data_IF_104725621017
#
_entry.id   IF_104725621017
#
_cell.length_a   1.000
_cell.length_b   1.000
_cell.length_c   1.000
_cell.angle_alpha   90.00
_cell.angle_beta   90.00
_cell.angle_gamma   90.00
#
_symmetry.space_group_name_H-M   'P 1'
#
loop_
_entity.id
_entity.type
_entity.pdbx_description
1 polymer ?
#
# COMPACT_ATOMS: atom_id res chain seq x y z
N UNK A 1 -9.62 -2.67 17.60
CA UNK A 1 -8.12 -1.87 18.81
C UNK A 1 -7.39 -3.07 17.88
N UNK A 2 -6.10 -2.60 17.73
CA UNK A 2 -5.36 -3.35 18.13
C UNK A 2 -4.44 -3.56 18.73
N UNK A 3 -4.29 -4.64 19.60
CA UNK A 3 -3.81 -5.15 20.54
C UNK A 3 -2.40 -4.59 20.62
N UNK A 4 -1.81 -4.07 21.20
CA UNK A 4 -0.57 -3.88 21.95
C UNK A 4 0.13 -5.62 22.78
N UNK A 5 -0.01 -6.22 22.05
CA UNK A 5 0.91 -7.53 22.61
C UNK A 5 2.43 -6.92 22.82
N UNK A 6 2.37 -6.51 23.72
CA UNK A 6 3.80 -6.30 24.25
C UNK A 6 4.59 -7.56 23.74
N UNK A 7 5.51 -7.32 22.90
CA UNK A 7 6.59 -8.22 22.30
C UNK A 7 6.16 -9.18 21.11
N UNK A 8 4.94 -8.77 20.29
CA UNK A 8 4.91 -8.89 19.27
C UNK A 8 5.16 -8.50 17.77
N UNK A 9 5.62 -8.99 17.09
CA UNK A 9 5.71 -8.19 15.44
C UNK A 9 3.94 -8.45 14.86
N UNK A 10 3.44 -7.32 14.43
CA UNK A 10 2.81 -7.20 13.54
C UNK A 10 3.14 -6.84 12.41
N UNK A 11 2.42 -7.01 11.47
CA UNK A 11 2.74 -6.21 9.90
C UNK A 11 1.71 -5.40 10.12
N UNK A 12 2.33 -4.01 9.33
CA UNK A 12 1.84 -2.69 8.93
C UNK A 12 0.74 -2.68 7.41
N UNK A 13 0.20 -2.08 6.90
CA UNK A 13 -0.69 -2.32 6.29
C UNK A 13 -0.10 -1.92 4.80
N UNK A 14 1.03 -1.13 4.61
CA UNK A 14 2.19 -1.36 3.58
C UNK A 14 2.92 -2.76 3.86
N UNK A 15 3.21 -2.92 4.71
CA UNK A 15 3.79 -4.43 5.02
C UNK A 15 2.83 -6.06 4.20
N UNK A 16 1.33 -5.99 4.44
CA UNK A 16 0.48 -6.69 3.98
C UNK A 16 0.53 -6.38 2.58
N UNK A 17 0.35 -5.05 1.90
CA UNK A 17 0.62 -4.89 0.95
C UNK A 17 1.33 -5.29 -0.49
N UNK A 18 2.94 -4.97 0.77
CA UNK A 18 4.14 -5.69 -0.40
C UNK A 18 4.33 -6.93 -0.27
N UNK A 19 3.43 -7.86 1.10
CA UNK A 19 3.53 -9.15 0.89
C UNK A 19 2.60 -9.53 -0.43
N UNK A 20 1.86 -8.95 -0.58
CA UNK A 20 0.20 -9.66 -1.37
C UNK A 20 1.23 -9.12 -2.66
N UNK A 21 1.56 -8.27 -2.65
CA UNK A 21 2.28 -8.02 -4.34
C UNK A 21 3.33 -8.80 -4.52
N UNK A 22 3.75 -9.31 -3.52
CA UNK A 22 5.04 -10.17 -4.16
C UNK A 22 5.02 -11.92 -4.13
N UNK A 23 3.45 -12.15 -2.92
CA UNK A 23 2.75 -13.45 -3.57
C UNK A 23 2.14 -13.54 -5.44
N UNK A 24 1.96 -12.90 -5.48
CA UNK A 24 1.39 -12.23 -6.86
C UNK A 24 2.60 -12.53 -7.88
N UNK A 25 3.47 -11.89 -7.93
CA UNK A 25 4.30 -11.52 -9.12
C UNK A 25 5.73 -12.29 -8.54
N UNK A 26 5.99 -12.47 -7.60
CA UNK A 26 7.36 -13.45 -6.86
C UNK A 26 7.79 -14.72 -6.42
N UNK A 27 6.18 -15.06 -6.36
CA UNK A 27 5.62 -16.59 -5.89
C UNK A 27 7.30 -17.38 -5.31
N UNK A 28 8.23 -17.56 -6.02
CA UNK A 28 9.50 -18.21 -5.91
C UNK A 28 10.25 -17.73 -4.73
N UNK A 29 10.20 -16.24 -4.47
CA UNK A 29 10.79 -16.14 -3.65
C UNK A 29 10.50 -15.33 -2.81
N UNK A 30 9.09 -16.07 -2.23
CA UNK A 30 8.61 -16.39 -0.86
C UNK A 30 8.54 -17.52 -0.57
N UNK A 31 8.73 -18.33 -1.64
CA UNK A 31 9.12 -20.19 -1.10
C UNK A 31 9.66 -20.32 -0.10
N UNK A 32 9.29 -20.83 1.03
CA UNK A 32 10.21 -21.61 2.40
C UNK A 32 11.05 -22.27 1.95
N UNK A 33 11.12 -22.50 0.96
CA UNK A 33 12.69 -23.54 0.14
C UNK A 33 13.69 -22.72 -0.56
N UNK A 34 13.32 -21.41 -0.82
CA UNK A 34 14.13 -20.50 -1.22
C UNK A 34 15.72 -20.20 -0.71
N UNK A 35 14.85 -19.70 0.40
CA UNK A 35 16.21 -19.69 1.25
C UNK A 35 17.30 -20.88 1.64
N UNK A 36 16.25 -22.01 2.06
CA UNK A 36 17.33 -23.28 2.07
C UNK A 36 18.07 -23.73 1.21
N UNK A 37 17.52 -23.24 -0.60
CA UNK A 37 18.28 -23.97 -1.71
C UNK A 37 19.22 -22.62 -2.11
N UNK A 38 19.15 -21.39 -1.96
CA UNK A 38 20.05 -20.45 -1.53
C UNK A 38 21.44 -20.41 -0.72
N UNK A 39 21.37 -21.25 0.52
CA UNK A 39 22.15 -21.65 1.59
C UNK A 39 22.57 -22.72 1.42
N UNK A 40 22.29 -23.84 0.73
CA UNK A 40 23.06 -24.79 0.21
C UNK A 40 23.83 -24.59 -0.93
N UNK A 41 23.21 -23.73 -1.86
CA UNK A 41 24.29 -22.93 -3.01
C UNK A 41 25.53 -22.38 -2.32
N UNK A 42 25.30 -21.67 -1.02
CA UNK A 42 26.48 -20.93 -0.15
C UNK A 42 27.24 -21.91 -0.12
N UNK A 43 26.97 -22.84 0.69
CA UNK A 43 27.59 -24.04 1.33
C UNK A 43 28.91 -24.63 -0.12
N UNK A 44 28.02 -24.82 -0.91
CA UNK A 44 28.61 -25.33 -2.14
C UNK A 44 30.12 -24.19 -2.65
N UNK A 45 29.65 -22.77 -2.44
CA UNK A 45 30.53 -21.92 -2.96
C UNK A 45 32.26 -22.21 -1.56
N UNK A 46 31.38 -22.00 -0.73
CA UNK A 46 32.40 -22.64 0.75
C UNK A 46 33.16 -23.27 0.23
N UNK A 47 32.82 -24.28 -0.21
CA UNK A 47 33.64 -25.75 -0.40
C UNK A 47 34.24 -25.52 -1.65
N UNK A 48 34.42 -24.64 -2.64
CA UNK A 48 34.82 -24.36 -3.86
C UNK A 48 34.27 -25.79 -5.11
N UNK A 49 32.89 -26.38 -4.81
CA UNK A 49 32.51 -27.01 -5.84
C UNK A 49 31.53 -25.92 -6.53
N UNK A 50 30.80 -24.56 -6.16
CA UNK A 50 30.47 -24.19 -7.05
C UNK A 50 30.84 -22.41 -7.42
N UNK A 51 31.19 -22.02 -8.38
CA UNK A 51 31.93 -20.61 -8.65
C UNK A 51 30.79 -19.53 -8.29
N UNK A 52 30.66 -18.55 -7.62
CA UNK A 52 29.17 -18.23 -6.91
C UNK A 52 28.95 -16.88 -7.77
N UNK A 53 29.74 -16.51 -9.27
CA UNK A 53 29.20 -16.01 -10.07
C UNK A 53 28.10 -16.76 -11.20
N UNK A 54 28.33 -18.16 -10.56
CA UNK A 54 27.73 -19.37 -11.68
C UNK A 54 26.15 -19.19 -11.08
N UNK A 55 25.99 -19.23 -9.46
CA UNK A 55 25.30 -19.10 -8.83
C UNK A 55 24.13 -17.76 -8.98
N UNK A 56 24.99 -16.39 -9.38
CA UNK A 56 24.22 -15.48 -9.21
C UNK A 56 23.48 -15.27 -10.74
N UNK A 57 24.23 -15.57 -11.90
CA UNK A 57 23.88 -15.41 -13.02
C UNK A 57 22.35 -16.92 -12.81
N UNK A 58 22.18 -17.91 -12.72
CA UNK A 58 21.49 -18.37 -12.90
C UNK A 58 20.64 -18.20 -11.96
N UNK A 59 19.86 -17.17 -10.98
CA UNK A 59 19.48 -16.62 -10.10
C UNK A 59 18.92 -15.50 -11.05
N UNK A 60 20.03 -14.68 -11.22
CA UNK A 60 19.32 -13.43 -12.43
C UNK A 60 18.81 -13.73 -13.32
N UNK A 61 19.03 -14.70 -14.14
CA UNK A 61 18.64 -15.29 -15.36
C UNK A 61 17.10 -15.87 -15.26
N UNK A 62 16.23 -15.67 -14.08
CA UNK A 62 14.89 -16.28 -13.97
C UNK A 62 14.40 -14.85 -13.34
N UNK A 63 14.98 -14.11 -12.38
CA UNK A 63 14.48 -12.98 -11.52
C UNK A 63 14.10 -11.77 -12.06
N UNK A 64 15.16 -11.65 -13.31
CA UNK A 64 15.15 -10.44 -13.59
C UNK A 64 14.01 -10.60 -15.35
N UNK A 65 14.01 -11.27 -15.75
CA UNK A 65 12.65 -10.86 -16.93
C UNK A 65 11.47 -10.95 -15.99
N UNK A 66 11.47 -11.45 -15.00
CA UNK A 66 10.04 -11.25 -14.21
C UNK A 66 9.99 -9.73 -13.37
N UNK A 67 10.88 -9.31 -13.37
CA UNK A 67 10.92 -7.93 -12.87
C UNK A 67 10.81 -6.85 -13.92
N UNK A 68 11.01 -7.30 -15.07
CA UNK A 68 11.06 -6.26 -15.99
C UNK A 68 9.73 -6.39 -16.55
N UNK A 69 9.26 -7.55 -16.67
CA UNK A 69 7.67 -7.81 -17.06
C UNK A 69 6.54 -7.20 -16.06
N UNK A 70 6.97 -7.24 -14.28
CA UNK A 70 5.97 -6.84 -13.83
C UNK A 70 6.32 -5.16 -13.84
N UNK A 71 7.70 -4.60 -14.02
CA UNK A 71 7.66 -3.56 -14.31
C UNK A 71 6.98 -2.66 -15.65
N UNK A 72 6.98 -3.25 -16.40
CA UNK A 72 6.47 -3.08 -17.75
C UNK A 72 4.73 -3.43 -17.56
N UNK A 73 4.14 -4.44 -16.84
CA UNK A 73 2.53 -4.11 -15.83
C UNK A 73 2.64 -2.73 -15.44
N UNK A 74 1.91 -1.83 -16.78
CA UNK A 74 1.06 -0.58 -15.93
C UNK A 74 0.26 -0.94 -14.75
N UNK A 75 0.48 -0.69 -13.74
CA UNK A 75 -0.25 -0.93 -12.68
C UNK A 75 -1.92 -0.69 -12.96
N UNK A 76 -2.15 -1.35 -13.49
CA UNK A 76 -3.89 -1.23 -13.37
C UNK A 76 -4.39 -2.05 -12.68
N UNK A 77 -3.50 -2.88 -11.60
CA UNK A 77 -3.99 -3.31 -10.65
C UNK A 77 -3.40 -2.36 -9.15
N UNK A 78 -4.07 -1.46 -8.77
CA UNK A 78 -3.92 -0.64 -8.13
C UNK A 78 -4.21 -1.60 -6.42
N UNK A 79 -2.48 -2.11 -6.46
CA UNK A 79 -1.94 -2.90 -5.27
C UNK A 79 -2.54 -2.49 -4.09
N UNK A 80 -2.87 -2.71 -2.46
CA UNK A 80 -4.02 -1.77 -1.71
C UNK A 80 -4.85 -0.72 -1.68
N UNK A 81 -5.40 -1.05 -2.98
CA UNK A 81 -6.56 0.25 -2.95
C UNK A 81 -7.94 -0.58 -3.22
N UNK A 82 -8.74 -0.44 -1.96
CA UNK A 82 -10.23 -1.03 -2.10
C UNK A 82 -11.12 -0.01 -2.08
N UNK A 83 -12.37 -0.50 -2.48
CA UNK A 83 -13.46 0.29 -2.83
C UNK A 83 -14.06 0.53 -2.01
N UNK A 84 -14.77 1.35 -1.39
CA UNK A 84 -15.72 1.73 0.00
C UNK A 84 -16.99 1.76 -0.63
N UNK A 85 -17.38 1.86 -1.68
CA UNK A 85 -18.87 2.47 -2.35
C UNK A 85 -18.88 3.84 -3.18
N UNK A 86 -20.16 4.77 -2.78
CA UNK A 86 -20.08 5.83 -3.53
C UNK A 86 -20.72 6.80 -2.37
N UNK A 87 -19.98 8.35 -2.80
CA UNK A 87 -20.43 9.25 -1.74
C UNK A 87 -21.87 9.55 -1.99
N UNK A 88 -22.63 9.82 -1.46
CA UNK A 88 -24.12 10.18 -1.50
C UNK A 88 -24.22 11.64 -1.67
N UNK A 89 -22.68 12.46 -1.38
CA UNK A 89 -22.76 14.18 -1.37
C UNK A 89 -23.18 13.91 -3.06
N UNK A 90 -21.84 13.65 -3.18
CA UNK A 90 -21.67 14.13 -4.70
C UNK A 90 -21.39 12.43 -6.24
N UNK A 91 -22.02 11.78 -5.02
CA UNK A 91 -22.12 10.74 -6.66
C UNK A 91 -21.06 10.34 -7.32
N UNK A 92 -19.68 10.41 -6.42
CA UNK A 92 -18.27 9.98 -6.93
C UNK A 92 -17.83 8.62 -5.56
N UNK A 93 -17.22 7.67 -6.98
CA UNK A 93 -16.81 6.29 -6.13
C UNK A 93 -15.57 6.63 -4.51
N UNK A 94 -15.50 6.31 -3.48
CA UNK A 94 -15.06 5.91 -2.46
C UNK A 94 -13.57 5.05 -2.88
N UNK A 95 -12.67 5.14 -2.88
CA UNK A 95 -11.61 4.14 -2.53
C UNK A 95 -10.72 4.79 -1.17
N UNK A 96 -10.10 3.73 -0.21
CA UNK A 96 -9.02 3.73 0.30
C UNK A 96 -7.63 3.09 -0.06
N UNK A 97 -7.13 3.69 -0.19
CA UNK A 97 -5.21 3.40 -0.84
C UNK A 97 -4.05 3.76 -0.14
N UNK A 98 -2.91 3.23 -0.01
CA UNK A 98 -1.99 3.98 0.02
C UNK A 98 -1.09 4.83 -0.70
N UNK A 99 -1.25 5.68 -0.11
CA UNK A 99 -0.53 7.34 -0.98
C UNK A 99 1.02 7.82 -0.61
N UNK A 100 1.08 8.84 -0.95
CA UNK A 100 2.87 8.98 -0.86
C UNK A 100 3.09 8.86 0.41
N UNK A 101 2.51 9.44 1.34
CA UNK A 101 2.40 9.85 3.49
C UNK A 101 1.77 8.85 4.24
N UNK A 102 1.21 7.37 3.12
CA UNK A 102 0.55 6.35 3.92
C UNK A 102 -1.46 6.19 3.72
N UNK A 103 -1.35 5.87 4.29
CA UNK A 103 -3.05 5.16 4.05
C UNK A 103 -3.92 6.16 3.80
N UNK A 104 -4.40 6.73 2.95
CA UNK A 104 -5.54 7.55 2.83
C UNK A 104 -6.96 7.19 2.22
N UNK A 105 -7.83 8.11 2.44
CA UNK A 105 -9.65 7.73 1.20
C UNK A 105 -9.36 8.92 0.45
N UNK A 106 -9.76 8.27 -0.49
CA UNK A 106 -9.99 9.32 -1.88
C UNK A 106 -11.45 9.42 -2.23
N UNK A 107 -11.97 10.32 -2.72
CA UNK A 107 -13.65 10.70 -3.04
C UNK A 107 -12.91 11.19 -4.58
N UNK A 108 -13.66 10.71 -5.46
CA UNK A 108 -13.63 10.78 -7.05
C UNK A 108 -12.21 10.04 -7.63
N UNK A 109 -12.97 9.71 -9.28
CA UNK A 109 -11.56 9.02 -9.83
C UNK A 109 -10.47 9.52 -10.19
N UNK A 110 -9.20 9.33 -10.19
CA UNK A 110 -8.24 10.34 -10.40
C UNK A 110 -8.08 10.11 -12.00
N UNK A 111 -8.59 10.93 -13.03
CA UNK A 111 -8.51 10.77 -14.25
C UNK A 111 -7.07 11.53 -15.03
N UNK A 112 -6.18 10.56 -15.32
CA UNK A 112 -4.94 11.41 -15.45
C UNK A 112 -5.00 12.02 -16.68
N UNK A 113 -6.05 11.92 -17.44
CA UNK A 113 -6.34 12.81 -18.97
C UNK A 113 -7.45 13.85 -19.03
N UNK A 114 -7.83 13.43 -18.33
CA UNK A 114 -9.24 15.08 -17.95
C UNK A 114 -8.94 16.29 -17.31
N UNK A 115 -8.69 17.24 -17.93
CA UNK A 115 -8.41 18.36 -17.36
C UNK A 115 -9.32 19.33 -16.78
N UNK A 116 -10.56 18.72 -16.87
CA UNK A 116 -11.91 19.63 -16.62
C UNK A 116 -12.29 18.89 -15.60
N UNK A 117 -12.36 17.27 -15.14
CA UNK A 117 -12.53 16.80 -14.40
C UNK A 117 -12.46 17.08 -12.89
N UNK A 118 -13.18 16.89 -11.76
CA UNK A 118 -13.04 17.36 -10.31
C UNK A 118 -12.10 16.63 -10.16
N UNK A 119 -11.20 17.52 -9.06
CA UNK A 119 -9.59 17.22 -8.52
C UNK A 119 -10.18 15.98 -7.37
N UNK A 120 -9.47 14.92 -7.63
CA UNK A 120 -10.28 14.15 -6.16
C UNK A 120 -9.94 14.74 -5.05
N UNK A 121 -10.75 14.40 -3.75
CA UNK A 121 -10.27 15.22 -2.83
C UNK A 121 -9.61 13.77 -1.67
N UNK A 122 -8.83 14.02 -0.94
CA UNK A 122 -7.84 13.03 -0.37
C UNK A 122 -7.79 13.44 1.24
N UNK A 123 -8.36 12.21 2.11
CA UNK A 123 -8.25 12.48 3.76
C UNK A 123 -7.30 11.38 4.26
N UNK A 124 -6.62 11.90 4.76
CA UNK A 124 -5.29 10.54 5.68
C UNK A 124 -6.41 9.78 6.54
N UNK A 125 -6.09 8.56 7.15
CA UNK A 125 -6.48 7.39 8.17
C UNK A 125 -6.11 7.90 9.60
N UNK A 126 -7.07 8.18 10.50
CA UNK A 126 -6.88 8.63 11.81
C UNK A 126 -6.07 7.24 11.97
N UNK A 127 -4.95 7.70 13.18
CA UNK A 127 -4.61 6.79 14.26
C UNK A 127 -5.24 5.60 14.60
N UNK A 128 -5.24 4.41 14.24
CA UNK A 128 -6.24 2.70 14.64
C UNK A 128 -7.00 3.01 13.31
N UNK A 129 -7.01 3.11 12.38
CA UNK A 129 -8.05 3.02 11.49
C UNK A 129 -7.04 2.74 10.40
N UNK A 130 -7.56 0.98 9.93
CA UNK A 130 -6.65 0.54 8.92
C UNK A 130 -7.78 0.47 7.49
N UNK A 131 -6.34 0.21 6.49
CA UNK A 131 -7.22 -0.05 4.94
C UNK A 131 -8.26 -1.17 4.89
N UNK A 132 -8.16 -2.37 5.92
CA UNK A 132 -8.73 -3.55 5.73
C UNK A 132 -10.34 -3.30 6.06
N UNK A 133 -10.34 -2.35 7.42
CA UNK A 133 -11.26 -2.51 8.33
C UNK A 133 -12.15 -1.53 7.89
N UNK A 134 -11.78 0.13 7.32
CA UNK A 134 -12.00 0.96 7.06
C UNK A 134 -13.95 0.77 6.42
N UNK A 135 -14.95 1.62 7.24
CA UNK A 135 -16.27 1.46 6.07
C UNK A 135 -16.26 2.52 5.59
N UNK A 136 -17.02 2.86 4.20
CA UNK A 136 -17.78 3.96 3.25
C UNK A 136 -18.05 5.01 4.81
N UNK A 137 -18.65 4.56 5.89
CA UNK A 137 -19.31 5.43 7.17
C UNK A 137 -17.97 6.47 7.59
N UNK A 138 -17.32 5.77 8.30
CA UNK A 138 -15.85 6.13 8.42
C UNK A 138 -15.13 6.71 8.17
N UNK A 139 -14.80 6.64 6.02
CA UNK A 139 -14.21 7.44 5.73
C UNK A 139 -14.93 8.54 5.10
N UNK A 140 -15.85 8.38 4.83
CA UNK A 140 -16.73 10.08 4.45
C UNK A 140 -16.64 11.44 5.55
N UNK A 141 -16.36 10.84 7.16
CA UNK A 141 -16.10 11.75 8.37
C UNK A 141 -14.71 12.05 8.33
N UNK A 142 -13.67 11.21 7.55
CA UNK A 142 -12.73 12.55 7.53
C UNK A 142 -12.60 13.29 6.77
N UNK A 143 -13.65 13.37 5.52
CA UNK A 143 -13.89 15.09 5.09
C UNK A 143 -14.43 15.90 5.76
N UNK A 144 -15.16 15.73 6.79
CA UNK A 144 -15.54 16.72 7.62
C UNK A 144 -15.11 17.51 8.18
N UNK A 145 -13.34 17.30 8.22
CA UNK A 145 -12.31 18.31 8.61
C UNK A 145 -11.88 18.44 7.74
N UNK A 146 -11.08 19.84 7.58
CA UNK A 146 -11.04 20.95 8.14
C UNK A 146 -13.10 21.20 8.75
N UNK A 147 -13.07 21.52 9.75
CA UNK A 147 -14.46 22.91 9.88
C UNK A 147 -13.94 23.90 10.38
N UNK A 148 -15.06 24.94 10.27
CA UNK A 148 -15.28 26.06 11.13
C UNK A 148 -16.18 25.60 12.22
N UNK A 149 -15.80 25.94 13.38
CA UNK A 149 -16.22 25.38 14.99
C UNK A 149 -16.78 26.90 15.32
N UNK A 150 -16.41 27.85 15.00
CA UNK A 150 -17.02 29.03 15.35
C UNK A 150 -15.94 30.19 15.71
N UNK A 151 -16.23 31.71 16.17
CA UNK A 151 -15.33 32.53 15.81
C UNK A 151 -14.87 33.28 17.79
N UNK A 152 -13.96 33.15 18.09
CA UNK A 152 -13.33 33.74 19.05
C UNK A 152 -12.39 34.97 19.04
N UNK A 153 -12.60 35.84 19.76
CA UNK A 153 -11.83 37.28 19.57
C UNK A 153 -11.72 38.28 18.20
N UNK A 154 -12.54 37.98 17.63
CA UNK A 154 -12.56 38.03 15.84
C UNK A 154 -11.78 36.90 14.87
N UNK A 155 -11.10 36.23 15.44
CA UNK A 155 -10.65 35.60 14.76
C UNK A 155 -10.94 33.60 14.49
N UNK A 156 -11.48 33.83 13.07
CA UNK A 156 -11.88 31.63 12.92
C UNK A 156 -11.28 30.82 13.74
N UNK A 157 -12.05 29.78 14.12
CA UNK A 157 -11.82 28.70 15.07
C UNK A 157 -11.53 27.21 13.91
N UNK A 158 -10.81 26.64 13.60
CA UNK A 158 -10.89 25.49 12.71
C UNK A 158 -10.21 24.20 13.36
N UNK A 159 -11.27 23.16 13.51
CA UNK A 159 -11.02 21.57 13.92
C UNK A 159 -10.75 21.50 12.51
N UNK A 160 -9.08 20.58 12.87
CA UNK A 160 -8.49 19.71 11.97
C UNK A 160 -7.76 18.60 12.46
N UNK A 161 -7.29 18.02 11.66
CA UNK A 161 -6.62 16.42 11.84
C UNK A 161 -5.19 17.21 12.60
N UNK A 162 -4.36 16.68 13.19
CA UNK A 162 -2.89 17.29 13.85
C UNK A 162 -1.72 16.25 13.40
#
# INVERSE_FOLDING_TARGET
>A
MVGADRNKLMPTDIGTVVNDFLMEYFPDVLDYNFTASVEKEFDSVAEGELVWTKAIDKFYKIFHPIVEATAAVKTEHKVGERELGIDPKSGNPVFVKIGRYGPVVQIGAAHADDKEAPKPQFASLMKGQSIDTITLEEALKLFDLPRTVGEYEGKVMVAAVG
#
